data_IF_858282022716
#
_entry.id   IF_858282022716
#
_cell.length_a   1.000
_cell.length_b   1.000
_cell.length_c   1.000
_cell.angle_alpha   90.00
_cell.angle_beta   90.00
_cell.angle_gamma   90.00
#
_symmetry.space_group_name_H-M   'P 1'
#
loop_
_entity.id
_entity.type
_entity.pdbx_description
1 polymer ?
#
# COMPACT_ATOMS: atom_id res chain seq x y z
N UNK A 1 -13.15 9.98 17.32
CA UNK A 1 -12.28 8.79 16.70
C UNK A 1 -12.97 8.73 15.11
N UNK A 2 -12.48 8.99 13.66
CA UNK A 2 -13.22 8.96 12.43
C UNK A 2 -13.29 7.46 11.80
N UNK A 3 -14.86 7.22 11.88
CA UNK A 3 -15.31 5.99 10.95
C UNK A 3 -14.41 5.67 9.73
N UNK A 4 -13.98 4.61 9.54
CA UNK A 4 -13.28 4.59 7.99
C UNK A 4 -13.82 3.00 7.81
N UNK A 5 -14.12 3.48 6.66
CA UNK A 5 -14.23 1.80 6.08
C UNK A 5 -13.26 1.40 5.07
N UNK A 6 -12.89 0.04 5.68
CA UNK A 6 -11.55 -0.21 5.09
C UNK A 6 -12.33 -1.27 3.90
N UNK A 7 -11.63 -1.35 2.41
CA UNK A 7 -12.30 -2.24 1.58
C UNK A 7 -11.04 -3.09 0.89
N UNK A 8 -11.22 -4.16 0.88
CA UNK A 8 -10.01 -5.21 0.31
C UNK A 8 -10.83 -6.37 -0.52
N UNK A 9 -10.05 -6.35 -2.02
CA UNK A 9 -10.47 -7.39 -2.70
C UNK A 9 -9.69 -8.40 -2.64
N UNK A 10 -9.28 -10.16 -2.25
CA UNK A 10 -8.39 -10.58 -2.46
C UNK A 10 -8.32 -11.89 -2.95
N UNK A 11 -7.69 -12.61 -2.94
CA UNK A 11 -7.85 -14.26 -3.33
C UNK A 11 -6.72 -14.99 -2.94
N UNK A 12 -7.19 -15.99 -2.30
CA UNK A 12 -6.35 -17.21 -1.78
C UNK A 12 -4.99 -16.68 -0.95
N UNK A 13 -4.66 -15.43 -0.24
CA UNK A 13 -3.98 -14.61 0.52
C UNK A 13 -3.34 -15.52 1.83
N UNK A 14 -4.30 -16.51 2.28
CA UNK A 14 -3.62 -17.35 3.48
C UNK A 14 -2.70 -16.44 4.55
N UNK A 15 -1.35 -16.39 5.05
CA UNK A 15 -1.02 -15.41 6.08
C UNK A 15 -1.23 -14.32 5.94
N UNK A 16 -1.08 -13.80 4.46
CA UNK A 16 -1.40 -12.20 4.68
C UNK A 16 -2.13 -11.75 4.72
N UNK A 17 -3.72 -12.97 4.64
CA UNK A 17 -4.77 -11.90 5.26
C UNK A 17 -4.82 -12.26 6.62
N UNK A 18 -4.10 -12.79 7.45
CA UNK A 18 -4.25 -13.20 8.79
C UNK A 18 -3.75 -11.78 9.83
N UNK A 19 -2.59 -11.31 8.77
CA UNK A 19 -1.65 -10.30 9.15
C UNK A 19 -2.44 -8.92 9.00
N UNK A 20 -3.68 -8.96 7.47
CA UNK A 20 -3.97 -7.88 7.35
C UNK A 20 -5.43 -7.45 8.45
N UNK A 21 -5.87 -8.84 8.64
CA UNK A 21 -7.18 -8.55 9.88
C UNK A 21 -6.92 -8.08 11.04
N UNK A 22 -5.68 -8.76 11.72
CA UNK A 22 -4.99 -8.24 12.70
C UNK A 22 -4.95 -7.24 12.91
N UNK A 23 -4.49 -6.48 11.68
CA UNK A 23 -3.92 -4.92 11.56
C UNK A 23 -5.09 -3.77 11.77
N UNK A 24 -6.63 -3.84 10.26
CA UNK A 24 -7.18 -3.53 9.76
C UNK A 24 -8.25 -3.52 11.00
N UNK A 25 -8.14 -5.13 11.87
CA UNK A 25 -9.42 -4.85 12.47
C UNK A 25 -9.18 -4.69 14.10
N UNK A 26 -7.89 -4.19 14.63
CA UNK A 26 -7.34 -3.56 16.01
C UNK A 26 -7.56 -1.88 15.75
N UNK A 27 -7.02 -1.50 14.77
CA UNK A 27 -7.36 0.08 14.43
C UNK A 27 -9.05 0.28 14.04
N UNK A 28 -9.44 -0.23 13.43
CA UNK A 28 -11.00 0.06 12.81
C UNK A 28 -12.54 -0.44 13.31
N UNK A 29 -11.63 -1.87 14.01
CA UNK A 29 -12.77 -2.43 14.54
C UNK A 29 -13.11 -3.66 13.16
N UNK A 30 -13.95 -5.08 13.48
CA UNK A 30 -14.27 -5.81 12.33
C UNK A 30 -15.40 -5.26 11.39
N UNK A 31 -16.29 -4.47 12.28
CA UNK A 31 -18.01 -4.15 11.90
C UNK A 31 -17.20 -3.20 10.20
N UNK A 32 -16.14 -2.14 10.36
CA UNK A 32 -15.42 -1.37 9.52
C UNK A 32 -14.79 -2.21 8.37
N UNK A 33 -14.45 -3.48 8.61
CA UNK A 33 -13.89 -4.17 7.15
C UNK A 33 -15.09 -5.20 6.47
N UNK A 34 -14.67 -4.00 4.90
CA UNK A 34 -15.30 -4.54 3.69
C UNK A 34 -14.32 -5.52 2.86
N UNK A 35 -15.00 -7.08 3.17
CA UNK A 35 -13.55 -7.85 1.87
C UNK A 35 -14.73 -8.41 0.93
N UNK A 36 -13.83 -8.24 -0.25
CA UNK A 36 -14.52 -9.26 -0.99
C UNK A 36 -13.46 -10.48 -1.50
N UNK A 37 -14.17 -11.30 -1.45
CA UNK A 37 -13.84 -12.63 -1.93
C UNK A 37 -13.80 -13.02 -3.39
N UNK A 38 -12.33 -13.14 -3.88
CA UNK A 38 -12.18 -13.26 -5.33
C UNK A 38 -12.30 -14.43 -5.81
N UNK A 39 -13.37 -15.39 -5.22
CA UNK A 39 -13.37 -17.32 -5.17
C UNK A 39 -12.40 -17.95 -4.64
N UNK A 40 -12.05 -17.44 -3.53
CA UNK A 40 -10.62 -17.96 -2.80
C UNK A 40 -11.22 -19.92 -2.77
N UNK A 41 -10.03 -20.59 -2.76
CA UNK A 41 -10.41 -22.15 -2.60
C UNK A 41 -8.88 -22.13 -1.56
N UNK A 42 -8.20 -21.56 -1.14
CA UNK A 42 -7.42 -22.28 0.02
C UNK A 42 -8.25 -22.25 1.18
N UNK A 43 -8.15 -23.19 1.72
CA UNK A 43 -8.86 -23.38 3.45
C UNK A 43 -8.65 -22.69 4.41
N UNK A 44 -7.35 -22.04 4.14
CA UNK A 44 -6.49 -21.24 5.37
C UNK A 44 -7.42 -20.21 5.21
N UNK A 45 -7.43 -19.44 4.08
CA UNK A 45 -7.92 -18.07 3.89
C UNK A 45 -9.65 -18.03 3.85
N UNK A 46 -10.24 -19.19 3.07
CA UNK A 46 -11.47 -19.02 3.89
C UNK A 46 -12.00 -18.99 5.26
N UNK A 47 -11.30 -20.35 6.51
CA UNK A 47 -11.68 -20.12 7.39
C UNK A 47 -11.12 -18.99 8.23
N UNK A 48 -10.07 -17.96 7.81
CA UNK A 48 -9.63 -16.79 7.78
C UNK A 48 -11.04 -15.59 7.67
N UNK A 49 -11.74 -16.05 6.74
CA UNK A 49 -13.05 -15.01 5.94
C UNK A 49 -14.17 -15.40 7.08
N UNK A 50 -14.43 -16.29 7.33
CA UNK A 50 -15.63 -16.84 7.91
C UNK A 50 -15.53 -16.45 9.76
N UNK A 51 -14.37 -16.77 10.01
CA UNK A 51 -14.47 -16.00 11.51
C UNK A 51 -14.12 -14.72 11.41
N UNK A 52 -13.53 -13.55 10.56
CA UNK A 52 -13.71 -12.62 10.38
C UNK A 52 -15.10 -12.02 10.02
N UNK A 53 -16.38 -13.02 9.46
CA UNK A 53 -17.92 -12.40 8.99
C UNK A 53 -18.49 -12.53 10.18
N UNK A 54 -17.69 -13.88 11.40
CA UNK A 54 -18.56 -14.16 12.54
C UNK A 54 -18.24 -13.20 13.28
N UNK A 55 -17.27 -12.17 13.21
CA UNK A 55 -16.77 -11.23 14.26
C UNK A 55 -17.06 -10.01 13.97
N UNK A 56 -17.93 -9.93 12.64
CA UNK A 56 -18.72 -8.54 12.32
C UNK A 56 -18.47 -8.19 10.74
N UNK A 57 -17.20 -8.45 10.67
CA UNK A 57 -16.36 -7.79 9.66
C UNK A 57 -17.65 -8.51 7.79
N UNK A 58 -17.97 -7.33 6.52
CA UNK A 58 -18.40 -7.64 6.28
C UNK A 58 -17.96 -8.27 4.66
N UNK A 59 -18.61 -9.51 4.38
CA UNK A 59 -17.40 -10.19 4.02
C UNK A 59 -18.14 -10.79 2.24
N UNK A 60 -18.28 -10.62 0.96
CA UNK A 60 -18.76 -10.44 -0.25
C UNK A 60 -18.37 -11.76 -0.72
N UNK A 61 -18.97 -12.77 -1.46
CA UNK A 61 -18.77 -13.66 -2.07
C UNK A 61 -18.58 -13.66 -3.27
N UNK A 62 -19.82 -12.80 -4.11
CA UNK A 62 -20.38 -12.26 -5.06
C UNK A 62 -19.28 -11.92 -6.32
N UNK A 63 -18.57 -11.36 -5.91
CA UNK A 63 -17.72 -11.22 -6.98
C UNK A 63 -16.25 -11.73 -6.89
N UNK A 64 -16.61 -13.60 -7.67
CA UNK A 64 -15.73 -14.27 -7.61
C UNK A 64 -14.63 -14.79 -8.92
N UNK A 65 -15.10 -13.62 -10.07
CA UNK A 65 -14.45 -13.95 -11.28
C UNK A 65 -13.19 -13.17 -11.42
N UNK A 66 -12.16 -13.42 -12.47
CA UNK A 66 -11.30 -12.47 -12.74
C UNK A 66 -11.62 -11.60 -13.60
N UNK A 67 -12.59 -11.14 -13.90
CA UNK A 67 -13.35 -10.30 -14.56
C UNK A 67 -13.34 -9.04 -13.53
N UNK A 68 -14.33 -9.63 -12.41
CA UNK A 68 -14.69 -8.94 -11.35
C UNK A 68 -13.33 -8.04 -10.56
N UNK A 69 -11.76 -8.78 -10.67
CA UNK A 69 -10.66 -8.17 -10.37
C UNK A 69 -10.11 -6.82 -11.21
N UNK A 70 -10.31 -7.59 -12.53
CA UNK A 70 -10.36 -6.46 -13.64
C UNK A 70 -11.11 -4.79 -13.46
N UNK A 71 -12.32 -5.23 -12.50
CA UNK A 71 -13.25 -4.02 -12.06
C UNK A 71 -13.05 -3.71 -10.79
N UNK A 72 -12.34 -4.54 -9.96
CA UNK A 72 -12.40 -3.84 -8.67
C UNK A 72 -12.67 -2.42 -8.42
N UNK A 73 -11.90 -1.53 -9.19
CA UNK A 73 -12.12 0.18 -8.69
C UNK A 73 -13.60 0.21 -9.16
N UNK A 74 -14.29 -0.32 -10.27
CA UNK A 74 -15.94 0.22 -10.01
C UNK A 74 -16.62 -0.60 -8.74
N UNK A 75 -16.19 -1.88 -8.95
CA UNK A 75 -16.79 -2.53 -7.47
C UNK A 75 -17.06 -1.30 -6.25
N UNK A 76 -15.52 -1.06 -6.20
CA UNK A 76 -15.29 -0.24 -5.21
C UNK A 76 -16.17 1.15 -4.83
N UNK A 77 -16.43 1.47 -6.03
CA UNK A 77 -17.19 2.88 -6.44
C UNK A 77 -18.66 2.37 -6.47
N UNK A 78 -19.14 1.74 -6.46
CA UNK A 78 -20.85 1.48 -6.37
C UNK A 78 -21.26 0.79 -5.22
N UNK A 79 -19.54 0.73 -3.79
CA UNK A 79 -19.93 0.53 -2.89
C UNK A 79 -19.67 1.52 -2.27
N UNK A 80 -19.02 2.48 -2.61
CA UNK A 80 -19.03 3.87 -1.69
C UNK A 80 -19.98 4.82 -1.97
N UNK A 81 -20.79 4.43 -3.00
CA UNK A 81 -21.94 5.36 -3.38
C UNK A 81 -22.82 4.82 -2.73
N UNK A 82 -23.33 3.54 -2.52
CA UNK A 82 -24.12 3.12 -1.24
C UNK A 82 -23.91 3.24 -0.08
N UNK A 83 -22.48 3.58 0.55
CA UNK A 83 -22.00 3.48 1.91
C UNK A 83 -23.17 5.11 2.01
N UNK A 84 -22.51 5.92 0.64
CA UNK A 84 -22.69 7.15 0.98
C UNK A 84 -23.91 7.61 1.78
N UNK A 85 -24.79 6.49 1.05
CA UNK A 85 -26.43 7.13 0.80
C UNK A 85 -27.15 5.87 2.07
N UNK A 86 -25.97 5.25 2.62
CA UNK A 86 -27.03 4.14 3.79
C UNK A 86 -26.33 4.42 4.75
N UNK A 87 -25.25 5.20 5.08
CA UNK A 87 -24.38 5.05 6.10
C UNK A 87 -23.31 5.98 6.83
N UNK A 88 -23.42 6.13 8.37
CA UNK A 88 -22.18 7.47 8.54
C UNK A 88 -21.02 6.76 8.67
N UNK A 89 -20.49 7.32 8.17
CA UNK A 89 -18.87 7.12 7.95
C UNK A 89 -18.07 8.62 7.74
N UNK A 90 -16.74 8.50 7.67
CA UNK A 90 -15.78 9.82 7.66
C UNK A 90 -14.84 9.07 6.23
N UNK A 91 -14.06 8.21 5.78
CA UNK A 91 -13.61 7.56 4.96
C UNK A 91 -13.86 6.34 4.21
N UNK A 92 -13.79 6.34 3.10
CA UNK A 92 -13.30 5.11 2.59
C UNK A 92 -11.74 4.42 2.04
N UNK A 93 -11.29 3.54 2.76
CA UNK A 93 -10.19 3.41 2.48
C UNK A 93 -9.82 2.45 1.65
N UNK A 94 -9.78 1.88 0.34
CA UNK A 94 -9.27 0.88 -0.31
C UNK A 94 -7.63 0.34 0.11
N UNK A 95 -7.64 -0.79 -0.07
CA UNK A 95 -6.74 -1.57 0.45
C UNK A 95 -6.19 -2.71 -0.29
N UNK A 96 -4.87 -2.68 -0.56
CA UNK A 96 -4.48 -4.18 -1.12
C UNK A 96 -3.94 -4.90 0.41
N UNK A 97 -3.86 -6.88 0.25
CA UNK A 97 -3.82 -7.28 1.37
C UNK A 97 -2.64 -7.17 1.66
N UNK A 98 -1.42 -7.22 0.98
CA UNK A 98 -0.20 -7.52 1.24
C UNK A 98 0.17 -5.72 1.59
N UNK A 99 -0.78 -4.73 2.24
CA UNK A 99 -0.46 -3.31 2.36
C UNK A 99 -0.53 -3.66 4.03
N UNK A 100 -0.14 -3.34 5.00
CA UNK A 100 -0.26 -2.30 6.03
C UNK A 100 -0.39 -1.15 6.46
N UNK A 101 -1.29 -0.33 7.12
CA UNK A 101 -0.99 1.25 6.80
C UNK A 101 0.13 1.66 8.21
N UNK A 102 0.83 2.76 8.33
CA UNK A 102 1.77 3.13 9.08
C UNK A 102 0.87 5.10 9.22
N UNK A 103 1.88 5.62 9.92
CA UNK A 103 1.90 7.03 9.35
C UNK A 103 3.59 7.49 9.98
N UNK A 104 3.42 8.50 9.14
CA UNK A 104 5.10 9.30 9.64
C UNK A 104 4.61 9.70 10.96
N UNK A 105 5.29 10.21 11.63
CA UNK A 105 4.62 10.71 13.22
C UNK A 105 6.78 11.81 13.33
N UNK A 106 5.72 12.86 14.21
CA UNK A 106 7.50 14.00 13.99
C UNK A 106 8.40 12.81 14.68
N UNK A 107 8.73 12.38 15.16
CA UNK A 107 9.46 10.70 15.73
C UNK A 107 10.37 9.89 14.27
N UNK A 108 9.39 9.38 13.61
CA UNK A 108 9.48 8.60 12.47
C UNK A 108 8.26 7.76 11.93
N UNK A 109 8.48 6.95 12.52
CA UNK A 109 7.14 5.88 11.43
C UNK A 109 6.02 5.51 12.90
N UNK A 110 5.26 5.13 12.20
CA UNK A 110 4.36 4.58 13.17
C UNK A 110 2.78 3.55 13.22
N UNK A 111 3.07 2.63 13.70
CA UNK A 111 1.61 1.76 13.47
C UNK A 111 0.64 1.57 14.85
N UNK A 112 0.83 2.54 15.56
CA UNK A 112 -0.23 2.65 17.00
C UNK A 112 -1.59 3.09 15.98
N UNK A 113 -2.74 2.32 16.67
CA UNK A 113 -4.12 2.55 15.96
C UNK A 113 -4.12 4.07 16.37
N UNK A 114 -3.12 4.86 17.64
CA UNK A 114 -3.92 6.13 18.15
C UNK A 114 -3.03 7.29 17.03
N UNK A 115 -2.30 6.80 16.66
CA UNK A 115 -1.55 8.24 15.86
C UNK A 115 -2.01 7.45 14.24
N UNK A 116 -2.48 6.46 13.80
CA UNK A 116 -3.03 6.16 12.58
C UNK A 116 -4.50 7.22 12.97
N UNK A 117 -5.54 6.93 13.88
CA UNK A 117 -6.88 7.92 14.28
C UNK A 117 -6.16 9.43 14.32
N UNK A 118 -4.77 9.50 15.02
CA UNK A 118 -5.39 11.40 14.66
C UNK A 118 -4.66 12.21 13.73
N UNK A 119 -4.55 11.02 13.04
CA UNK A 119 -3.94 11.52 11.67
C UNK A 119 -5.32 11.64 10.41
N UNK A 120 -6.57 10.59 10.52
CA UNK A 120 -7.67 10.56 10.28
C UNK A 120 -8.55 11.51 10.83
N UNK A 121 -8.34 11.75 11.98
CA UNK A 121 -9.15 12.83 12.80
C UNK A 121 -8.73 14.26 12.40
N UNK A 122 -7.32 14.66 12.21
CA UNK A 122 -6.73 16.12 11.13
C UNK A 122 -7.51 15.64 10.29
N UNK A 123 -7.41 14.95 9.27
CA UNK A 123 -7.95 14.76 7.90
C UNK A 123 -9.68 15.03 7.51
N UNK A 124 -10.43 15.12 8.36
CA UNK A 124 -11.98 15.34 8.59
C UNK A 124 -12.19 16.25 7.82
N UNK A 125 -11.69 17.59 7.91
CA UNK A 125 -12.42 18.78 7.53
C UNK A 125 -11.90 19.08 6.07
N UNK A 126 -11.30 18.01 5.45
CA UNK A 126 -11.27 17.91 4.10
C UNK A 126 -12.39 16.63 3.15
N UNK A 127 -12.59 17.76 1.91
CA UNK A 127 -13.41 16.94 1.22
C UNK A 127 -13.28 16.76 -0.16
N UNK A 128 -11.46 16.62 -0.55
CA UNK A 128 -11.21 16.30 -1.78
C UNK A 128 -10.28 14.92 -1.21
N UNK A 129 -9.71 14.33 -2.34
CA UNK A 129 -9.57 12.55 -2.24
C UNK A 129 -8.16 13.04 -1.91
N UNK A 130 -7.39 11.51 -1.10
CA UNK A 130 -5.99 11.79 0.10
C UNK A 130 -5.31 10.96 -0.75
N UNK A 131 -4.09 11.46 -0.75
CA UNK A 131 -2.73 11.15 -1.84
C UNK A 131 -1.54 10.20 -0.53
N UNK A 132 -1.38 9.14 -0.51
CA UNK A 132 0.06 8.40 0.31
C UNK A 132 0.72 8.29 -0.42
N UNK A 133 1.82 9.49 -0.50
CA UNK A 133 2.26 9.40 -1.54
C UNK A 133 3.90 8.44 -1.89
N UNK A 134 4.40 7.97 -1.01
CA UNK A 134 5.07 7.30 -0.32
C UNK A 134 4.39 5.80 -0.09
N UNK A 135 5.05 4.65 -0.96
CA UNK A 135 5.13 3.45 0.01
C UNK A 135 6.25 2.38 0.19
N UNK A 136 6.43 1.81 1.16
CA UNK A 136 8.03 1.35 1.63
C UNK A 136 7.52 -0.36 1.53
N UNK A 137 8.46 -0.60 0.06
CA UNK A 137 8.47 -2.13 -0.14
C UNK A 137 9.75 -3.08 0.57
N UNK A 138 9.26 -4.09 0.91
CA UNK A 138 10.24 -5.08 1.55
C UNK A 138 11.27 -5.62 0.54
N UNK A 139 12.51 -5.53 0.81
CA UNK A 139 13.61 -5.64 0.86
C UNK A 139 13.97 -7.21 0.53
N UNK A 140 14.03 -7.50 -0.69
CA UNK A 140 13.83 -8.94 -1.09
C UNK A 140 15.04 -9.88 -0.05
N UNK A 141 15.01 -10.62 0.51
CA UNK A 141 15.50 -11.44 1.36
C UNK A 141 16.19 -10.68 2.55
N UNK A 142 15.81 -9.40 3.20
CA UNK A 142 16.22 -8.84 3.94
C UNK A 142 14.69 -8.31 5.30
N UNK A 143 14.47 -9.42 5.75
CA UNK A 143 13.01 -9.38 6.45
C UNK A 143 13.22 -7.64 7.42
N UNK A 144 12.08 -7.53 7.90
CA UNK A 144 11.99 -6.13 8.41
C UNK A 144 12.29 -5.00 7.73
N UNK A 145 13.26 -4.78 6.41
CA UNK A 145 13.49 -4.11 5.65
C UNK A 145 12.76 -3.59 4.87
N UNK A 146 12.88 -2.69 4.62
CA UNK A 146 11.97 -1.64 3.21
C UNK A 146 12.79 -0.84 2.95
N UNK A 147 12.02 -0.44 1.10
CA UNK A 147 12.50 0.91 0.34
C UNK A 147 11.68 1.71 0.18
N UNK A 148 12.14 3.11 0.05
CA UNK A 148 10.84 3.78 -0.65
C UNK A 148 10.93 3.95 -2.06
N UNK A 149 9.41 3.39 -2.71
CA UNK A 149 8.92 3.63 -3.74
C UNK A 149 8.19 4.64 -3.95
N UNK A 150 8.53 5.37 -4.60
CA UNK A 150 8.42 7.07 -4.94
C UNK A 150 7.20 7.23 -6.27
N UNK A 151 7.10 6.08 -7.07
CA UNK A 151 6.56 5.93 -8.23
C UNK A 151 5.41 5.24 -7.88
N UNK A 152 4.88 4.90 -6.52
CA UNK A 152 3.71 3.96 -6.17
C UNK A 152 2.69 4.97 -5.21
N UNK A 153 1.92 5.90 -5.57
CA UNK A 153 1.60 6.18 -4.67
C UNK A 153 0.04 5.20 -4.80
N UNK A 154 -0.27 5.77 -3.31
CA UNK A 154 -2.26 4.93 -3.22
C UNK A 154 -2.82 6.18 -2.89
N UNK A 155 -3.97 5.87 -2.74
CA UNK A 155 -4.82 6.72 -1.63
C UNK A 155 -6.47 6.44 -1.32
N UNK A 156 -7.01 7.60 -0.86
CA UNK A 156 -8.19 7.16 -0.66
C UNK A 156 -9.01 8.56 -0.71
N UNK A 157 -10.75 8.34 -0.08
CA UNK A 157 -11.30 9.08 -0.39
C UNK A 157 -12.03 9.45 1.02
N UNK A 158 -12.83 10.73 1.19
CA UNK A 158 -13.84 11.06 1.89
C UNK A 158 -15.01 10.59 2.08
N UNK A 159 -16.35 10.36 2.56
CA UNK A 159 -17.33 9.92 2.65
C UNK A 159 -17.76 11.68 2.04
N UNK A 160 -19.21 10.54 1.00
CA UNK A 160 -19.73 12.11 0.44
C UNK A 160 -19.26 12.79 -0.38
N UNK A 161 -18.17 12.05 -1.11
CA UNK A 161 -17.57 13.08 -1.94
C UNK A 161 -17.54 12.77 -3.66
N UNK A 162 -18.72 12.08 -4.40
CA UNK A 162 -18.30 11.24 -5.25
C UNK A 162 -17.41 10.69 -6.23
N UNK A 163 -16.80 9.83 -4.84
CA UNK A 163 -15.76 9.20 -5.28
C UNK A 163 -15.46 8.36 -6.60
N UNK A 164 -14.44 8.42 -7.47
CA UNK A 164 -13.56 7.54 -8.30
C UNK A 164 -12.84 6.70 -7.91
N UNK A 165 -12.30 5.92 -7.38
CA UNK A 165 -11.32 4.62 -7.65
C UNK A 165 -10.55 3.49 -8.75
N UNK A 166 -9.90 4.01 -9.35
CA UNK A 166 -8.91 3.24 -10.01
C UNK A 166 -8.62 1.78 -9.70
N UNK A 167 -8.15 0.85 -9.90
CA UNK A 167 -8.03 -0.52 -10.15
C UNK A 167 -6.93 -0.82 -9.30
N UNK A 168 -6.05 -0.01 -9.25
CA UNK A 168 -4.58 0.29 -7.98
C UNK A 168 -5.06 1.09 -6.99
N UNK A 169 -5.89 1.74 -6.91
CA UNK A 169 -5.94 2.84 -6.12
C UNK A 169 -4.95 3.90 -5.90
N UNK A 170 -4.39 4.13 -7.03
CA UNK A 170 -3.45 5.41 -6.74
C UNK A 170 -3.67 6.64 -7.25
N UNK A 171 -5.24 6.63 -7.90
CA UNK A 171 -5.02 8.08 -8.20
C UNK A 171 -6.85 8.32 -7.79
N UNK A 172 -7.40 8.10 -6.85
CA UNK A 172 -8.49 8.31 -5.76
C UNK A 172 -9.05 9.97 -6.82
N UNK A 173 -10.13 10.05 -7.05
CA UNK A 173 -10.61 11.05 -7.28
C UNK A 173 -12.24 11.71 -6.43
N UNK A 174 -12.10 12.86 -6.00
CA UNK A 174 -13.30 13.63 -5.65
C UNK A 174 -14.09 14.45 -6.64
N UNK A 175 -15.47 14.67 -6.96
CA UNK A 175 -16.58 15.30 -7.89
C UNK A 175 -16.66 16.48 -6.84
N UNK A 176 -16.73 16.56 -5.39
CA UNK A 176 -16.67 18.06 -4.92
C UNK A 176 -15.85 18.68 -4.94
N UNK A 177 -14.38 18.34 -4.88
CA UNK A 177 -12.94 19.03 -4.69
C UNK A 177 -11.72 17.94 -5.65
N UNK A 178 -11.52 18.75 -6.52
CA UNK A 178 -10.82 18.28 -7.73
C UNK A 178 -8.79 17.68 -7.63
N UNK A 179 -8.43 19.05 -6.62
CA UNK A 179 -7.26 18.73 -5.74
C UNK A 179 -7.41 17.52 -4.74
N UNK A 180 -5.84 16.71 -4.76
CA UNK A 180 -5.39 15.43 -3.93
C UNK A 180 -4.96 16.38 -2.82
N UNK A 181 -5.13 15.74 -1.57
CA UNK A 181 -4.34 16.25 -0.03
C UNK A 181 -3.72 14.96 0.33
N UNK A 182 -1.85 15.53 0.50
CA UNK A 182 -0.94 14.97 0.68
C UNK A 182 -1.51 14.28 2.15
N UNK A 183 -1.11 13.03 2.34
CA UNK A 183 -1.16 12.66 3.69
C UNK A 183 0.29 12.52 4.12
N UNK A 184 0.18 11.62 6.47
CA UNK A 184 1.34 11.50 6.14
C UNK A 184 1.21 9.99 6.47
N UNK A 185 0.27 9.16 6.31
CA UNK A 185 -0.09 7.93 5.70
C UNK A 185 0.99 7.23 4.67
N UNK A 186 1.43 5.88 4.86
CA UNK A 186 2.36 5.30 4.21
C UNK A 186 1.79 3.67 4.45
N UNK A 187 1.88 2.93 3.46
CA UNK A 187 2.36 1.66 3.45
C UNK A 187 3.62 0.98 3.61
N UNK A 188 3.49 -0.02 4.27
CA UNK A 188 4.80 -1.16 4.46
C UNK A 188 4.20 -2.33 3.40
N UNK A 189 4.72 -2.14 2.37
CA UNK A 189 4.06 -2.87 0.76
C UNK A 189 4.99 -4.13 1.54
N UNK A 190 4.43 -5.56 1.57
CA UNK A 190 4.65 -7.29 1.66
C UNK A 190 4.72 -7.38 0.03
N UNK A 191 5.20 -6.88 -0.97
CA UNK A 191 5.18 -7.12 -1.65
C UNK A 191 6.13 -8.26 -2.50
N UNK A 192 6.95 -8.24 -2.30
CA UNK A 192 8.47 -9.01 -2.84
C UNK A 192 8.49 -9.81 -1.80
N UNK A 193 8.54 -11.14 -2.96
CA UNK A 193 8.38 -12.98 -2.19
C UNK A 193 10.09 -13.61 -2.72
N UNK A 194 10.58 -14.85 -2.41
CA UNK A 194 11.59 -15.34 -2.66
C UNK A 194 11.50 -15.43 -3.89
N UNK A 195 12.47 -15.57 -4.45
CA UNK A 195 12.52 -15.00 -6.40
C UNK A 195 11.86 -16.15 -6.96
N UNK A 196 12.06 -17.29 -6.45
CA UNK A 196 11.38 -18.60 -7.59
C UNK A 196 9.79 -18.43 -7.69
N UNK A 197 9.62 -17.77 -6.20
CA UNK A 197 7.57 -17.90 -5.93
C UNK A 197 7.55 -16.27 -7.20
N UNK A 198 7.86 -15.54 -6.97
CA UNK A 198 7.67 -14.24 -7.90
C UNK A 198 7.57 -14.36 -8.73
N UNK A 199 8.54 -14.80 -9.57
CA UNK A 199 8.88 -15.27 -10.80
C UNK A 199 7.56 -16.31 -11.63
N UNK A 200 7.01 -17.22 -10.74
CA UNK A 200 5.90 -17.99 -10.98
C UNK A 200 4.82 -17.56 -11.06
N UNK A 201 4.76 -16.47 -9.74
CA UNK A 201 3.41 -15.39 -9.89
C UNK A 201 3.21 -14.45 -10.97
N UNK A 202 4.20 -13.88 -11.20
CA UNK A 202 4.49 -13.13 -12.35
C UNK A 202 4.31 -13.92 -13.64
N UNK A 203 4.16 -15.04 -13.93
CA UNK A 203 4.22 -15.80 -15.44
C UNK A 203 2.65 -16.45 -14.88
N UNK A 204 2.29 -16.66 -13.92
CA UNK A 204 0.95 -17.15 -13.77
C UNK A 204 -0.43 -16.19 -13.85
N UNK A 205 -0.08 -14.30 -13.55
CA UNK A 205 -0.60 -13.48 -13.91
C UNK A 205 -0.28 -13.14 -15.55
N UNK A 206 0.55 -12.88 -16.15
CA UNK A 206 0.98 -12.65 -17.20
C UNK A 206 0.23 -13.76 -18.46
N UNK A 207 0.57 -14.67 -18.05
CA UNK A 207 -0.13 -15.42 -18.79
C UNK A 207 -1.90 -15.67 -19.12
N UNK A 208 -2.04 -14.77 -18.33
CA UNK A 208 -3.67 -14.48 -18.52
C UNK A 208 -4.02 -13.37 -19.93
N UNK A 209 -3.08 -12.49 -19.91
CA UNK A 209 -2.81 -11.47 -20.54
C UNK A 209 -1.44 -11.69 -22.36
N UNK A 210 -1.21 -12.78 -21.87
CA UNK A 210 0.19 -12.46 -23.11
C UNK A 210 0.32 -14.10 -23.22
N UNK A 211 -0.22 -14.48 -24.58
CA UNK A 211 -0.31 -15.92 -25.02
C UNK A 211 1.12 -16.99 -24.83
N UNK A 212 2.60 -16.05 -25.04
CA UNK A 212 3.88 -16.84 -24.53
C UNK A 212 4.56 -16.20 -24.00
N UNK A 213 4.21 -16.32 -22.27
CA UNK A 213 5.04 -15.66 -21.17
C UNK A 213 6.70 -15.91 -21.03
N UNK A 214 7.22 -16.78 -22.34
CA UNK A 214 8.66 -17.16 -22.51
C UNK A 214 9.38 -15.88 -23.57
N UNK A 215 8.48 -15.44 -24.08
CA UNK A 215 8.82 -14.56 -26.12
C UNK A 215 9.16 -13.83 -25.47
N UNK A 216 10.29 -12.83 -25.19
CA UNK A 216 11.07 -11.88 -24.81
C UNK A 216 10.66 -10.46 -25.59
N UNK A 217 10.58 -10.74 -26.75
CA UNK A 217 9.90 -9.83 -27.61
C UNK A 217 8.49 -8.99 -27.37
N UNK A 218 7.89 -10.05 -27.45
CA UNK A 218 5.94 -10.24 -27.13
C UNK A 218 6.01 -9.34 -25.43
N UNK A 219 6.78 -9.85 -24.69
CA UNK A 219 7.01 -9.17 -22.91
C UNK A 219 7.55 -7.84 -23.34
N UNK A 220 8.53 -7.14 -24.04
CA UNK A 220 8.67 -6.26 -24.56
C UNK A 220 7.89 -5.45 -24.76
N UNK A 221 6.91 -5.64 -26.14
CA UNK A 221 5.83 -4.91 -26.20
C UNK A 221 4.21 -4.99 -25.42
N UNK A 222 4.45 -6.02 -24.95
CA UNK A 222 3.61 -5.64 -23.74
C UNK A 222 3.47 -4.41 -22.42
N UNK A 223 4.75 -4.74 -22.31
CA UNK A 223 5.55 -3.46 -21.13
C UNK A 223 5.24 -1.94 -21.94
N UNK A 224 5.49 -1.77 -22.93
CA UNK A 224 5.98 -0.88 -23.81
C UNK A 224 4.33 0.32 -24.05
N UNK A 225 3.52 -1.00 -23.99
CA UNK A 225 2.24 -1.16 -24.31
C UNK A 225 1.01 -0.54 -23.13
N UNK A 226 1.87 -0.27 -22.14
CA UNK A 226 1.21 -0.17 -20.45
C UNK A 226 0.07 -1.08 -20.10
N UNK A 227 0.00 -2.17 -20.99
CA UNK A 227 -0.82 -3.54 -20.48
C UNK A 227 -0.97 -4.04 -19.42
N UNK A 228 -2.31 -4.67 -18.72
CA UNK A 228 -2.44 -5.46 -17.47
C UNK A 228 -0.73 -6.13 -17.12
N UNK A 229 -0.58 -6.21 -16.13
CA UNK A 229 0.58 -6.74 -15.62
C UNK A 229 1.89 -6.42 -16.00
N UNK A 230 1.62 -5.59 -16.87
CA UNK A 230 3.37 -4.85 -17.25
C UNK A 230 4.72 -4.16 -17.10
N UNK A 231 4.02 -3.87 -15.62
CA UNK A 231 5.14 -3.74 -14.55
C UNK A 231 5.74 -5.07 -13.89
N UNK A 232 5.15 -5.99 -14.09
CA UNK A 232 5.81 -7.63 -14.08
C UNK A 232 6.97 -7.97 -15.05
N UNK A 233 7.14 -7.22 -16.26
CA UNK A 233 7.76 -8.25 -17.25
C UNK A 233 8.91 -7.75 -17.06
N UNK A 234 9.67 -6.97 -16.32
CA UNK A 234 11.02 -7.15 -15.47
C UNK A 234 11.38 -8.09 -14.98
N UNK A 235 10.56 -8.81 -14.36
CA UNK A 235 10.65 -9.77 -13.48
C UNK A 235 11.34 -10.84 -14.37
N UNK A 236 10.68 -10.94 -15.53
CA UNK A 236 10.72 -12.66 -16.61
C UNK A 236 12.20 -12.16 -17.44
N UNK A 237 12.51 -10.41 -18.10
CA UNK A 237 13.50 -10.76 -18.53
C UNK A 237 14.72 -10.35 -17.78
N UNK A 238 14.54 -9.99 -16.34
CA UNK A 238 15.77 -9.52 -15.59
C UNK A 238 16.27 -10.94 -15.20
N UNK A 239 17.08 -10.99 -14.01
CA UNK A 239 17.75 -11.76 -13.54
C UNK A 239 18.01 -12.05 -12.34
N UNK A 240 18.00 -13.13 -11.47
CA UNK A 240 17.98 -13.44 -10.11
C UNK A 240 18.94 -12.18 -9.45
N UNK A 241 19.93 -11.53 -10.02
CA UNK A 241 21.20 -10.97 -9.19
C UNK A 241 20.12 -9.21 -9.61
N UNK A 242 19.60 -8.82 -10.26
CA UNK A 242 18.78 -8.08 -10.59
C UNK A 242 17.83 -7.54 -9.20
N UNK A 243 16.71 -8.88 -9.29
CA UNK A 243 15.65 -8.72 -8.22
C UNK A 243 16.26 -8.57 -6.90
N UNK A 244 17.72 -9.58 -6.45
CA UNK A 244 17.94 -9.07 -5.14
C UNK A 244 18.70 -7.83 -5.14
N UNK A 245 18.79 -7.13 -5.83
CA UNK A 245 19.84 -5.98 -5.98
C UNK A 245 19.10 -4.62 -6.39
N UNK A 246 17.69 -5.02 -6.63
CA UNK A 246 16.22 -3.57 -7.55
C UNK A 246 16.89 -2.26 -6.44
N UNK A 247 16.81 -2.80 -4.83
CA UNK A 247 16.91 -1.88 -3.80
C UNK A 247 18.78 -1.15 -3.39
N UNK A 248 19.26 -2.00 -4.04
CA UNK A 248 20.70 -1.52 -3.88
C UNK A 248 21.82 0.17 -3.83
N UNK A 249 20.68 0.54 -4.58
CA UNK A 249 21.11 2.43 -4.67
C UNK A 249 19.79 2.93 -4.02
N UNK A 250 18.87 2.46 -3.37
CA UNK A 250 18.08 3.07 -2.56
C UNK A 250 18.57 3.28 -0.67
N UNK A 251 18.01 4.04 -0.14
CA UNK A 251 18.50 4.35 1.45
C UNK A 251 16.92 3.06 1.86
N UNK A 252 17.40 2.32 2.62
CA UNK A 252 17.17 0.92 3.38
C UNK A 252 16.48 1.11 4.81
N UNK A 253 15.39 1.26 5.57
CA UNK A 253 14.90 1.14 6.27
C UNK A 253 14.38 0.07 6.98
N UNK A 254 15.20 -0.06 8.38
CA UNK A 254 14.33 -1.20 8.89
C UNK A 254 13.24 -0.29 10.68
N UNK A 255 11.91 -1.16 10.31
CA UNK A 255 11.27 -0.89 11.02
C UNK A 255 10.90 -1.73 11.94
N UNK A 256 11.06 -1.63 13.45
CA UNK A 256 10.49 -3.06 13.99
C UNK A 256 9.69 -2.31 15.51
N UNK A 257 8.32 -2.31 16.21
CA UNK A 257 8.21 -1.28 16.86
C UNK A 257 7.61 0.07 16.37
N UNK A 258 8.73 1.03 17.03
CA UNK A 258 8.80 2.08 16.64
C UNK A 258 9.71 3.22 16.28
N UNK A 259 10.84 1.99 16.80
CA UNK A 259 12.35 2.39 16.23
C UNK A 259 12.69 2.53 14.42
N UNK A 260 13.17 3.46 13.95
CA UNK A 260 13.77 3.61 12.96
C UNK A 260 15.20 3.40 12.92
N UNK A 261 15.75 2.45 11.84
CA UNK A 261 17.17 1.81 11.64
C UNK A 261 17.08 2.61 9.77
N UNK A 262 18.18 3.33 9.81
CA UNK A 262 18.57 3.80 8.00
C UNK A 262 19.60 3.76 7.64
N UNK A 263 19.68 2.56 6.56
CA UNK A 263 20.87 2.11 5.75
C UNK A 263 20.98 2.98 4.55
N UNK A 264 21.89 3.80 4.17
CA UNK A 264 22.19 4.15 3.26
C UNK A 264 22.68 3.55 2.13
N UNK A 265 22.57 3.39 1.00
CA UNK A 265 23.14 2.75 -0.27
C UNK A 265 24.78 3.05 -0.31
N UNK A 266 25.05 1.08 -0.19
CA UNK A 266 26.24 0.86 -0.14
C UNK A 266 27.18 0.63 1.01
N UNK A 267 26.74 1.37 2.30
CA UNK A 267 27.12 0.87 3.45
C UNK A 267 26.98 0.00 3.99
N UNK A 268 27.89 -0.56 5.16
CA UNK A 268 27.02 -1.61 5.62
C UNK A 268 26.49 -0.84 7.22
N UNK A 269 26.96 0.80 7.83
CA UNK A 269 26.71 1.19 8.67
C UNK A 269 25.02 1.04 8.84
N UNK A 270 24.70 1.01 9.84
CA UNK A 270 23.32 1.53 10.93
C UNK A 270 22.79 3.04 11.11
N UNK A 271 22.13 3.70 11.28
CA UNK A 271 21.84 4.75 12.35
C UNK A 271 20.40 4.91 12.81
N UNK A 272 20.24 4.69 13.39
CA UNK A 272 19.22 5.09 14.31
C UNK A 272 18.30 6.68 13.67
N UNK A 273 17.40 7.18 13.54
CA UNK A 273 16.63 7.82 12.65
C UNK A 273 16.81 9.14 14.09
N UNK A 274 17.61 10.17 13.51
CA UNK A 274 17.11 11.12 14.45
C UNK A 274 16.75 12.68 13.98
N UNK A 275 15.01 12.60 14.20
CA UNK A 275 14.52 13.68 13.71
C UNK A 275 14.86 15.26 13.94
N UNK A 276 15.18 15.06 15.51
CA UNK A 276 15.81 16.36 15.93
C UNK A 276 17.01 16.93 15.01
N UNK A 277 18.04 16.07 15.07
CA UNK A 277 18.92 16.39 14.38
C UNK A 277 18.87 16.63 12.52
N UNK A 278 17.84 15.96 12.56
CA UNK A 278 17.47 16.51 10.51
C UNK A 278 16.92 17.81 10.75
N UNK A 279 16.31 18.32 11.54
CA UNK A 279 15.55 19.39 11.50
C UNK A 279 16.56 20.58 11.81
N UNK A 280 17.71 20.27 12.98
CA UNK A 280 18.88 21.52 13.12
C UNK A 280 19.16 21.15 11.67
N UNK A 281 19.90 20.27 11.08
CA UNK A 281 20.32 20.61 10.05
C UNK A 281 20.11 21.23 8.64
N UNK A 282 18.55 20.70 8.51
CA UNK A 282 17.70 20.70 7.32
C UNK A 282 16.65 21.58 7.52
N UNK A 283 16.06 22.96 8.02
CA UNK A 283 15.39 23.70 8.87
C UNK A 283 14.33 24.36 7.77
N UNK A 284 14.85 24.14 6.59
CA UNK A 284 13.87 23.97 5.48
C UNK A 284 12.76 23.13 5.39
N UNK A 285 12.80 21.75 6.18
CA UNK A 285 11.92 21.02 5.61
C UNK A 285 10.70 20.55 6.58
N UNK A 286 10.48 21.72 7.58
CA UNK A 286 9.78 21.84 8.83
C UNK A 286 8.12 22.15 8.02
N UNK A 287 8.09 22.83 6.82
CA UNK A 287 7.19 23.04 6.45
C UNK A 287 6.46 21.54 5.71
N UNK A 288 7.54 20.59 5.54
CA UNK A 288 6.93 19.81 4.76
C UNK A 288 5.86 18.48 5.44
N UNK A 289 4.59 18.83 4.89
CA UNK A 289 3.47 17.91 5.77
C UNK A 289 3.64 16.83 5.72
N UNK A 290 3.88 15.62 5.06
CA UNK A 290 4.02 14.73 5.22
C UNK A 290 5.07 14.06 6.88
N UNK A 291 5.90 14.96 6.93
CA UNK A 291 6.97 14.54 8.04
C UNK A 291 8.14 14.51 7.77
N UNK A 292 8.97 14.76 8.65
CA UNK A 292 10.73 14.99 8.50
C UNK A 292 11.08 13.45 8.16
N UNK A 293 10.32 12.18 8.22
CA UNK A 293 11.44 11.07 8.00
C UNK A 293 10.75 10.69 6.34
N UNK A 294 9.57 11.05 5.94
CA UNK A 294 9.02 11.24 4.87
C UNK A 294 10.16 12.11 3.68
N UNK A 295 10.33 13.40 4.37
CA UNK A 295 10.80 14.30 3.64
C UNK A 295 12.35 13.90 3.13
N UNK A 296 13.13 13.12 4.17
CA UNK A 296 14.07 12.67 4.08
C UNK A 296 14.08 11.12 3.13
N UNK A 297 13.39 10.12 3.20
CA UNK A 297 13.13 9.71 2.27
C UNK A 297 12.88 9.54 0.82
N UNK A 298 11.73 10.66 0.53
CA UNK A 298 11.41 10.99 -0.65
C UNK A 298 12.30 12.34 -1.41
N UNK A 299 12.88 13.10 -0.59
CA UNK A 299 14.29 13.69 -1.22
C UNK A 299 15.17 14.28 -0.12
N UNK A 300 15.19 13.84 0.76
CA UNK A 300 16.82 14.21 1.49
C UNK A 300 17.83 13.19 1.00
N UNK A 301 16.93 12.10 1.04
CA UNK A 301 18.77 10.89 0.89
C UNK A 301 18.60 11.14 -1.02
N UNK A 302 17.86 11.42 -1.83
CA UNK A 302 17.80 11.34 -3.47
C UNK A 302 19.25 12.19 -3.39
N UNK A 303 18.57 13.35 -2.58
CA UNK A 303 19.34 14.97 -3.29
C UNK A 303 21.19 14.76 -2.05
N UNK A 304 21.36 13.73 -1.58
CA UNK A 304 22.58 13.07 -0.68
C UNK A 304 22.40 14.27 0.65
N UNK A 305 21.43 13.96 0.98
CA UNK A 305 21.36 14.93 2.52
C UNK A 305 22.23 14.14 3.37
N UNK A 306 22.76 13.97 4.27
CA UNK A 306 23.28 12.65 5.69
C UNK A 306 22.44 12.45 6.40
N UNK A 307 22.63 10.57 5.89
CA UNK A 307 21.46 10.51 7.50
C UNK A 307 22.36 10.80 8.72
N UNK A 308 21.12 11.94 9.83
CA UNK A 308 21.02 12.61 10.57
C UNK A 308 21.70 11.42 11.98
#
# INVERSE_FOLDING_TARGET
>A
MAIVKVMMMQKNEGPRLARWLTHYGQIFGMENLLIFDNGSSDKFTISLLNEAEYRGAHVRRDLNRPVDFQMKGQHYNNVIASLDHDEEYDFALPVDCDETLCVFTEGGLSLDARDIHAEFERLKSYRGAFSIGLSLFNVPNREGWYAPNRFFPKGFVPARCGARIDNGHHFPTSSEVPESFLTRFTYLHNHHRPYREMIRNARAKLALEVENVTDKELLREHARRALPGGHLVHLLLGTQADYYTMYKNEVQLYFQGNDVLLQEPGKKNVRYWDAKRYRECHPDTVVYEAGLLSHYLTYGAPEGRELP
#
